data_IF_528486327981
#
_entry.id   IF_528486327981
#
_cell.length_a   1.000
_cell.length_b   1.000
_cell.length_c   1.000
_cell.angle_alpha   90.00
_cell.angle_beta   90.00
_cell.angle_gamma   90.00
#
_symmetry.space_group_name_H-M   'P 1'
#
loop_
_entity.id
_entity.type
_entity.pdbx_description
1 polymer ?
#
# COMPACT_ATOMS: atom_id res chain seq x y z
N UNK A 1 2.58 -7.24 -14.84
CA UNK A 1 3.25 -8.03 -14.28
C UNK A 1 4.71 -7.92 -15.08
N UNK A 2 5.30 -7.03 -14.51
CA UNK A 2 6.45 -6.61 -15.28
C UNK A 2 7.66 -7.17 -14.75
N UNK A 3 7.81 -6.87 -13.66
CA UNK A 3 9.19 -7.16 -12.80
C UNK A 3 9.71 -8.72 -12.90
N UNK A 4 8.75 -9.96 -13.15
CA UNK A 4 8.76 -11.57 -12.92
C UNK A 4 9.56 -11.90 -14.29
N UNK A 5 10.66 -11.12 -14.98
CA UNK A 5 11.26 -11.17 -15.53
C UNK A 5 12.91 -11.16 -15.51
N UNK A 6 13.15 -10.10 -14.89
CA UNK A 6 14.71 -10.07 -14.92
C UNK A 6 14.74 -10.27 -12.81
N UNK A 7 13.74 -10.79 -12.35
CA UNK A 7 14.15 -11.65 -10.94
C UNK A 7 12.96 -12.71 -10.73
N UNK A 8 13.13 -13.55 -10.30
CA UNK A 8 12.92 -14.74 -10.21
C UNK A 8 12.01 -14.24 -8.46
N UNK A 9 10.85 -13.93 -8.50
CA UNK A 9 10.08 -13.36 -7.51
C UNK A 9 9.00 -14.60 -7.65
N UNK A 10 9.20 -14.94 -6.46
CA UNK A 10 8.16 -16.28 -5.98
C UNK A 10 7.17 -15.44 -4.98
N UNK A 11 5.77 -15.28 -5.40
CA UNK A 11 4.80 -14.90 -4.08
C UNK A 11 4.57 -16.17 -3.29
N UNK A 12 4.98 -15.94 -1.90
CA UNK A 12 4.03 -16.89 -1.15
C UNK A 12 2.93 -16.72 -0.51
N UNK A 13 2.07 -16.66 -1.45
CA UNK A 13 0.40 -15.51 -0.99
C UNK A 13 -0.47 -16.35 0.57
N UNK A 14 0.33 -17.49 0.27
CA UNK A 14 -0.91 -18.63 1.49
C UNK A 14 -0.52 -18.26 2.73
N UNK A 15 -1.11 -18.05 3.81
CA UNK A 15 -0.78 -18.13 5.09
C UNK A 15 -0.81 -19.35 5.50
N UNK A 16 0.28 -19.83 6.98
CA UNK A 16 -0.51 -21.08 7.32
C UNK A 16 -1.64 -21.08 7.74
N UNK A 17 -2.14 -22.31 7.74
CA UNK A 17 -3.36 -22.97 8.41
C UNK A 17 -3.73 -22.37 9.66
N UNK A 18 -4.59 -21.77 10.57
CA UNK A 18 -4.50 -21.37 11.54
C UNK A 18 -4.37 -19.90 11.93
N UNK A 19 -3.82 -19.36 11.09
CA UNK A 19 -3.35 -17.95 11.35
C UNK A 19 -4.93 -17.35 11.76
N UNK A 20 -5.29 -16.10 12.69
CA UNK A 20 -6.34 -15.12 13.11
C UNK A 20 -5.58 -14.16 12.67
N UNK A 21 -6.24 -13.22 12.31
CA UNK A 21 -6.28 -11.33 11.73
C UNK A 21 -5.84 -10.89 13.19
N UNK A 22 -4.81 -10.17 13.18
CA UNK A 22 -4.15 -8.94 13.96
C UNK A 22 -5.35 -7.73 14.07
N UNK A 23 -5.92 -7.74 14.68
CA UNK A 23 -6.95 -6.43 14.97
C UNK A 23 -5.95 -5.31 15.43
N UNK A 24 -6.57 -4.60 14.33
CA UNK A 24 -5.12 -2.56 14.90
C UNK A 24 -6.00 -2.04 15.46
N UNK A 25 -5.59 -0.78 15.90
CA UNK A 25 -6.57 -0.22 16.64
C UNK A 25 -5.27 1.24 16.31
N UNK A 26 -5.58 2.08 16.03
CA UNK A 26 -4.93 3.64 15.94
C UNK A 26 -5.34 4.57 17.14
N UNK A 27 -4.86 4.70 18.35
CA UNK A 27 -5.69 5.98 19.42
C UNK A 27 -4.42 6.60 19.71
N UNK A 28 -5.00 7.28 20.44
CA UNK A 28 -3.61 8.37 21.15
C UNK A 28 -3.47 8.10 22.37
N UNK A 29 -2.76 8.65 23.30
CA UNK A 29 -2.24 8.19 24.58
C UNK A 29 -3.14 7.98 25.34
N UNK A 30 -3.99 7.35 25.86
CA UNK A 30 -4.90 6.83 26.69
C UNK A 30 -4.29 5.73 28.46
N UNK A 31 -4.74 5.84 29.56
CA UNK A 31 -3.92 5.37 30.14
C UNK A 31 -5.18 4.48 30.97
N UNK A 32 -5.93 4.87 30.16
CA UNK A 32 -7.27 3.25 30.92
C UNK A 32 -7.19 2.55 29.85
N UNK A 33 -7.14 3.02 28.02
CA UNK A 33 -7.24 1.66 27.31
C UNK A 33 -5.77 1.05 27.75
N UNK A 34 -4.62 1.78 27.82
CA UNK A 34 -3.66 1.07 27.62
C UNK A 34 -3.71 -0.28 28.79
N UNK A 35 -3.92 0.27 30.04
CA UNK A 35 -4.26 -0.78 31.33
C UNK A 35 -5.16 -1.59 31.30
N UNK A 36 -6.20 -1.30 30.52
CA UNK A 36 -7.27 -2.35 29.92
C UNK A 36 -6.31 -3.34 28.75
N UNK A 37 -5.46 -3.09 27.96
CA UNK A 37 -4.93 -3.51 26.85
C UNK A 37 -3.96 -4.31 27.47
N UNK A 38 -2.91 -4.45 28.82
CA UNK A 38 -2.25 -4.84 29.40
C UNK A 38 -2.60 -6.09 30.12
N UNK A 39 -3.84 -5.56 30.73
CA UNK A 39 -4.61 -6.24 32.19
C UNK A 39 -5.36 -7.53 31.22
N UNK A 40 -6.11 -7.12 29.68
CA UNK A 40 -6.65 -7.82 29.15
C UNK A 40 -5.74 -9.30 28.48
N UNK A 41 -4.04 -9.10 28.15
CA UNK A 41 -3.15 -9.66 27.80
C UNK A 41 -2.48 -10.58 29.02
N UNK A 42 -2.00 -9.88 30.23
CA UNK A 42 -1.86 -10.49 31.47
C UNK A 42 -3.03 -11.52 32.16
N UNK A 43 -4.30 -10.92 31.92
CA UNK A 43 -5.24 -12.35 32.66
C UNK A 43 -5.32 -13.56 31.80
N UNK A 44 -5.28 -13.46 30.25
CA UNK A 44 -4.81 -14.79 29.73
C UNK A 44 -3.17 -15.45 30.15
N UNK A 45 -2.68 -14.87 30.60
CA UNK A 45 -1.50 -15.53 31.30
C UNK A 45 -0.62 -14.92 29.40
N UNK A 46 -0.73 -13.94 28.69
CA UNK A 46 0.02 -13.91 27.67
C UNK A 46 1.14 -12.95 27.73
N UNK A 47 1.75 -12.15 26.58
CA UNK A 47 2.69 -11.21 27.08
C UNK A 47 2.55 -10.66 25.69
N UNK A 48 2.90 -9.14 26.41
CA UNK A 48 3.20 -7.97 25.13
C UNK A 48 4.39 -7.48 25.35
N UNK A 49 4.63 -6.42 23.93
CA UNK A 49 5.67 -6.23 23.52
C UNK A 49 4.83 -4.46 23.79
N UNK A 50 6.16 -3.80 24.15
CA UNK A 50 6.08 -2.08 24.35
C UNK A 50 6.95 -1.78 23.62
N UNK A 51 7.28 -1.17 22.34
CA UNK A 51 7.55 -0.88 21.51
C UNK A 51 7.96 1.08 21.85
N UNK A 52 9.24 1.16 22.57
CA UNK A 52 9.52 2.12 22.68
C UNK A 52 10.96 2.63 21.46
N UNK A 53 11.01 3.37 20.55
CA UNK A 53 12.46 3.36 19.87
C UNK A 53 12.97 4.78 20.17
N UNK A 54 13.42 4.95 21.64
CA UNK A 54 14.24 5.68 22.17
C UNK A 54 15.01 5.50 23.47
N UNK A 55 16.00 5.29 23.43
CA UNK A 55 16.85 4.28 24.15
C UNK A 55 17.69 5.40 25.18
N UNK A 56 17.70 6.30 25.12
CA UNK A 56 17.63 7.51 26.68
C UNK A 56 16.32 7.46 27.40
N UNK A 57 15.08 7.69 26.45
CA UNK A 57 13.76 7.54 27.68
C UNK A 57 13.52 6.46 28.05
N UNK A 58 13.83 5.26 27.70
CA UNK A 58 13.61 4.15 27.64
C UNK A 58 13.06 3.42 29.31
N UNK A 59 14.12 4.05 30.20
CA UNK A 59 14.31 3.78 31.51
C UNK A 59 13.32 4.69 32.44
N UNK A 60 12.87 5.68 31.68
CA UNK A 60 11.45 6.85 32.03
C UNK A 60 10.72 6.02 32.01
N UNK A 61 10.18 5.78 30.40
CA UNK A 61 8.84 4.54 30.05
C UNK A 61 8.92 3.24 30.85
N UNK A 62 9.92 2.70 31.16
CA UNK A 62 9.40 1.56 32.10
C UNK A 62 8.98 2.13 33.76
N UNK A 63 9.40 3.36 34.07
CA UNK A 63 8.75 3.63 35.55
C UNK A 63 7.45 3.73 35.30
N UNK A 64 6.74 4.91 34.49
CA UNK A 64 5.72 5.33 34.04
C UNK A 64 4.29 3.93 33.48
N UNK A 65 4.86 3.28 33.11
CA UNK A 65 4.10 1.88 32.97
C UNK A 65 4.51 0.65 34.70
N UNK A 66 5.75 1.25 34.81
CA UNK A 66 4.84 0.45 36.45
C UNK A 66 4.42 1.07 36.88
N UNK A 67 4.09 2.27 37.03
CA UNK A 67 2.71 2.67 37.80
C UNK A 67 1.79 2.88 37.39
N UNK A 68 1.93 3.09 35.74
CA UNK A 68 0.38 2.27 34.40
C UNK A 68 -0.04 1.41 35.42
N UNK A 69 0.99 0.37 35.69
CA UNK A 69 0.27 -1.28 35.66
C UNK A 69 1.35 -2.35 36.31
N UNK A 70 1.01 -1.84 37.72
CA UNK A 70 1.98 -2.48 38.80
C UNK A 70 2.03 -4.34 38.85
N UNK A 71 0.99 -4.61 38.61
CA UNK A 71 0.93 -5.98 38.55
C UNK A 71 1.84 -6.69 37.08
N UNK A 72 2.60 -6.09 36.25
CA UNK A 72 3.32 -6.49 34.30
C UNK A 72 4.68 -6.42 35.32
N UNK A 73 5.07 -7.22 34.97
CA UNK A 73 6.95 -7.70 35.21
C UNK A 73 7.26 -7.44 33.76
N UNK A 74 7.85 -6.18 33.74
CA UNK A 74 8.60 -5.43 32.71
C UNK A 74 10.10 -5.97 32.63
N UNK A 75 10.21 -6.30 31.40
CA UNK A 75 12.32 -6.37 31.01
C UNK A 75 11.91 -5.62 29.93
N UNK A 76 13.66 -4.45 29.59
CA UNK A 76 13.71 -3.92 29.06
C UNK A 76 14.91 -4.60 28.23
N UNK A 77 14.83 -3.90 26.21
CA UNK A 77 15.94 -4.69 25.89
C UNK A 77 15.69 -3.62 24.48
N UNK A 78 17.25 -2.93 24.49
CA UNK A 78 17.17 -2.18 23.16
C UNK A 78 18.72 -2.81 22.34
N UNK A 79 18.93 -1.87 21.49
CA UNK A 79 20.21 -2.58 20.51
C UNK A 79 21.33 -1.55 20.83
N UNK A 80 21.94 -0.86 22.09
CA UNK A 80 22.85 -0.73 22.54
C UNK A 80 23.52 -1.95 23.62
N UNK A 81 22.45 -2.69 24.14
CA UNK A 81 22.49 -3.82 25.33
C UNK A 81 23.96 -4.28 24.31
N UNK A 82 25.05 -5.14 25.55
CA UNK A 82 25.62 -6.36 25.07
C UNK A 82 24.76 -7.09 24.67
N UNK A 83 25.46 -8.35 23.40
CA UNK A 83 24.50 -9.34 22.54
C UNK A 83 24.37 -10.51 24.22
N UNK A 84 24.77 -10.94 25.25
CA UNK A 84 25.27 -11.64 25.91
C UNK A 84 23.94 -11.34 27.32
N UNK A 85 23.56 -9.88 27.56
CA UNK A 85 22.76 -9.72 28.08
C UNK A 85 21.59 -9.38 27.36
N UNK A 86 21.35 -8.54 26.04
CA UNK A 86 20.30 -9.64 25.01
C UNK A 86 19.60 -10.40 25.02
N UNK A 87 20.53 -11.65 24.82
CA UNK A 87 20.26 -12.76 24.52
C UNK A 87 19.31 -13.62 25.83
N UNK A 88 20.52 -12.64 27.33
CA UNK A 88 19.86 -13.33 28.25
C UNK A 88 18.44 -13.10 28.70
N UNK A 89 17.83 -11.48 28.31
CA UNK A 89 16.91 -10.92 28.84
C UNK A 89 15.45 -11.88 27.75
N UNK A 90 15.98 -11.92 26.50
CA UNK A 90 15.22 -12.60 25.45
C UNK A 90 14.34 -14.26 26.22
N UNK A 91 16.04 -14.88 26.44
CA UNK A 91 15.83 -16.38 26.88
C UNK A 91 14.82 -15.98 28.14
N UNK A 92 14.65 -14.90 29.07
CA UNK A 92 13.88 -14.38 30.41
C UNK A 92 12.36 -14.16 29.87
N UNK A 93 12.63 -13.43 29.10
CA UNK A 93 11.37 -13.46 28.03
C UNK A 93 10.92 -14.67 27.37
N UNK A 94 11.06 -15.40 27.03
CA UNK A 94 10.51 -16.65 26.45
C UNK A 94 9.97 -17.74 27.43
N UNK A 95 10.70 -17.48 28.53
CA UNK A 95 10.90 -18.44 30.10
C UNK A 95 9.58 -17.54 30.62
N UNK A 96 8.87 -16.60 30.29
CA UNK A 96 7.61 -16.02 31.29
C UNK A 96 8.24 -15.29 32.25
N UNK A 97 9.36 -15.26 32.48
CA UNK A 97 9.97 -14.83 33.90
C UNK A 97 9.25 -13.18 34.32
N UNK A 98 8.89 -12.63 32.68
CA UNK A 98 8.42 -11.12 32.47
C UNK A 98 7.50 -11.65 31.44
N UNK A 99 6.33 -10.88 31.56
CA UNK A 99 5.45 -10.87 30.89
C UNK A 99 5.33 -9.01 30.02
N UNK A 100 6.02 -8.25 29.77
CA UNK A 100 5.90 -7.66 29.50
C UNK A 100 7.51 -6.93 29.16
N UNK A 101 7.59 -6.82 27.81
CA UNK A 101 9.15 -6.54 26.89
C UNK A 101 9.20 -4.83 26.17
N UNK A 102 10.01 -4.45 27.29
CA UNK A 102 9.41 -2.91 26.45
C UNK A 102 11.16 -2.74 25.36
N UNK A 103 10.82 -2.74 24.49
CA UNK A 103 12.02 -2.43 23.94
C UNK A 103 11.91 -1.46 22.46
N UNK A 104 13.38 -1.77 21.76
CA UNK A 104 12.89 -0.38 20.73
C UNK A 104 12.98 -1.94 19.53
N UNK A 105 13.41 -1.02 18.06
CA UNK A 105 13.18 -2.08 16.70
C UNK A 105 13.89 -3.08 16.66
N UNK A 106 15.09 -3.75 17.40
CA UNK A 106 15.16 -4.98 17.62
C UNK A 106 14.29 -6.15 17.61
N UNK A 107 13.20 -5.80 18.17
CA UNK A 107 11.87 -6.65 17.37
C UNK A 107 11.93 -7.02 16.46
N UNK A 108 12.24 -6.00 15.21
CA UNK A 108 11.88 -6.12 13.39
C UNK A 108 12.83 -7.38 13.09
N UNK A 109 14.04 -7.68 13.22
CA UNK A 109 15.54 -8.47 12.86
C UNK A 109 15.11 -9.83 13.54
N UNK A 110 14.41 -10.45 13.76
CA UNK A 110 15.10 -11.54 13.85
C UNK A 110 13.74 -12.85 15.31
N UNK A 111 13.20 -11.71 16.65
CA UNK A 111 12.75 -12.50 17.86
C UNK A 111 11.19 -12.96 17.48
N UNK A 112 11.11 -14.37 17.44
CA UNK A 112 9.85 -15.10 17.53
C UNK A 112 9.25 -15.60 18.64
N UNK A 113 8.38 -15.04 19.39
CA UNK A 113 7.67 -15.41 20.58
C UNK A 113 6.17 -15.55 20.14
N UNK A 114 6.02 -16.89 20.48
CA UNK A 114 4.78 -17.44 19.80
C UNK A 114 3.85 -16.75 20.94
N UNK A 115 4.51 -16.69 22.48
CA UNK A 115 3.09 -16.25 22.61
C UNK A 115 2.56 -14.51 23.41
N UNK A 116 3.30 -14.10 22.51
CA UNK A 116 3.01 -12.80 22.23
C UNK A 116 2.27 -12.47 21.72
N UNK A 117 1.04 -12.06 21.71
CA UNK A 117 -0.08 -11.54 21.21
C UNK A 117 -1.14 -10.40 20.98
N UNK A 118 0.03 -9.49 22.07
CA UNK A 118 -0.67 -7.95 22.00
C UNK A 118 1.06 -6.98 21.59
N UNK A 119 0.98 -6.14 20.85
CA UNK A 119 1.74 -5.21 20.64
C UNK A 119 1.00 -3.94 20.63
N UNK A 120 2.23 -2.82 21.51
CA UNK A 120 1.94 -1.78 21.54
C UNK A 120 2.88 -1.56 21.23
N UNK A 121 2.78 0.57 19.93
CA UNK A 121 4.18 0.71 19.12
C UNK A 121 3.72 2.36 19.58
N UNK A 122 4.44 2.93 20.53
CA UNK A 122 4.79 4.04 20.81
C UNK A 122 4.97 4.60 19.68
N UNK A 123 4.65 6.66 19.74
CA UNK A 123 4.62 7.20 18.83
C UNK A 123 4.75 6.18 16.88
N UNK A 124 3.72 5.56 16.76
CA UNK A 124 3.84 5.16 15.40
C UNK A 124 3.76 6.21 14.42
N UNK A 125 3.72 7.32 14.43
CA UNK A 125 3.68 8.47 13.63
C UNK A 125 5.01 8.29 12.89
N UNK A 126 5.92 7.63 13.63
CA UNK A 126 7.72 8.09 13.37
C UNK A 126 7.90 6.51 12.28
N UNK A 127 7.02 5.70 12.48
CA UNK A 127 7.63 4.54 11.76
C UNK A 127 7.25 4.36 10.50
N UNK A 128 7.87 3.75 9.53
CA UNK A 128 7.81 3.53 7.73
C UNK A 128 6.58 2.40 8.32
N UNK A 129 5.58 2.41 6.75
CA UNK A 129 4.55 1.61 6.70
C UNK A 129 5.10 -0.11 6.84
N UNK A 130 5.94 -0.42 5.84
CA UNK A 130 7.05 -1.14 6.34
C UNK A 130 7.04 -1.68 7.43
N UNK A 131 7.93 -0.81 8.50
CA UNK A 131 7.98 -1.58 9.37
C UNK A 131 6.87 -1.62 10.78
N UNK A 132 6.01 -0.50 10.46
CA UNK A 132 5.03 -0.83 10.92
C UNK A 132 4.41 -2.30 11.05
N UNK A 133 4.58 -2.50 9.33
CA UNK A 133 3.51 -3.98 8.92
C UNK A 133 4.63 -5.27 9.49
N UNK A 134 5.75 -5.24 9.58
CA UNK A 134 6.86 -6.44 9.91
C UNK A 134 6.67 -6.40 11.51
N UNK A 135 6.51 -5.48 12.69
CA UNK A 135 6.16 -4.70 13.85
C UNK A 135 4.72 -6.48 13.77
N UNK A 136 3.79 -5.61 13.31
CA UNK A 136 2.50 -6.12 13.30
C UNK A 136 2.52 -7.58 13.39
N UNK A 137 3.66 -8.31 12.21
CA UNK A 137 3.67 -10.01 11.90
C UNK A 137 4.30 -10.19 12.96
N UNK A 138 4.77 -9.41 13.62
CA UNK A 138 5.63 -10.44 15.13
C UNK A 138 4.66 -10.94 16.15
N UNK A 139 3.21 -10.27 16.14
CA UNK A 139 2.24 -10.90 17.12
C UNK A 139 1.11 -11.86 16.08
N UNK A 140 0.66 -12.77 16.99
CA UNK A 140 -0.54 -13.61 15.95
C UNK A 140 -0.26 -14.82 15.36
N UNK A 141 0.69 -15.34 16.33
CA UNK A 141 1.34 -17.20 16.10
C UNK A 141 0.71 -17.99 16.56
N UNK A 142 -0.45 -17.59 17.66
CA UNK A 142 -0.92 -18.89 18.85
C UNK A 142 -1.97 -19.03 17.85
N UNK A 143 -3.12 -19.41 18.44
CA UNK A 143 -4.38 -19.68 18.08
C UNK A 143 -5.69 -18.61 18.94
N UNK A 144 -4.50 -17.60 19.85
CA UNK A 144 -5.61 -16.52 20.32
C UNK A 144 -5.56 -15.65 18.86
N UNK A 145 -6.34 -14.33 19.35
CA UNK A 145 -6.76 -13.19 18.21
C UNK A 145 -6.00 -12.33 19.38
N UNK A 146 -4.82 -11.96 17.93
CA UNK A 146 -3.86 -10.75 18.61
C UNK A 146 -4.67 -9.34 18.19
N UNK A 147 -3.23 -8.22 18.89
CA UNK A 147 -4.09 -6.93 18.95
C UNK A 147 -2.55 -6.16 18.73
N UNK A 148 -3.23 -5.10 18.14
CA UNK A 148 -1.89 -4.17 17.90
C UNK A 148 -2.55 -2.89 17.92
N UNK A 149 -2.03 -1.95 18.97
CA UNK A 149 -2.48 -0.54 19.70
C UNK A 149 -1.05 -0.01 19.05
N UNK A 150 -1.81 0.87 17.79
CA UNK A 150 -0.98 1.94 17.08
C UNK A 150 -1.14 3.51 17.87
N UNK A 151 0.10 3.73 19.02
CA UNK A 151 -0.04 5.36 20.30
C UNK A 151 0.46 5.95 19.07
N UNK A 152 -0.72 7.21 18.98
CA UNK A 152 0.11 8.29 18.30
C UNK A 152 -0.44 9.80 18.74
N UNK A 153 0.38 10.61 18.80
CA UNK A 153 0.44 12.04 19.02
C UNK A 153 -1.13 12.65 18.59
N UNK A 154 -1.99 13.31 19.36
CA UNK A 154 -2.95 14.04 18.88
C UNK A 154 -3.02 14.28 17.58
N UNK A 155 -3.70 13.85 16.77
CA UNK A 155 -4.14 14.51 15.34
C UNK A 155 -3.44 15.48 14.46
N UNK A 156 -3.71 16.80 15.13
CA UNK A 156 -3.52 18.02 14.83
C UNK A 156 -1.74 18.03 14.89
N UNK A 157 -1.48 16.98 15.47
CA UNK A 157 0.28 17.16 15.54
C UNK A 157 1.26 15.94 14.42
N UNK A 158 0.19 15.45 13.85
CA UNK A 158 0.52 14.40 12.71
C UNK A 158 0.90 15.10 11.41
N UNK A 159 1.39 14.78 10.50
CA UNK A 159 1.36 14.88 9.04
C UNK A 159 0.21 14.40 7.96
N UNK A 160 -0.07 14.90 7.14
CA UNK A 160 -1.21 14.42 6.49
C UNK A 160 -0.71 12.44 5.76
N UNK A 161 0.68 12.49 5.57
CA UNK A 161 1.20 10.97 5.18
C UNK A 161 0.99 10.38 6.25
N UNK A 162 1.72 10.69 7.49
CA UNK A 162 1.29 9.51 8.41
C UNK A 162 0.05 9.52 8.92
N UNK A 163 -0.78 9.98 8.94
CA UNK A 163 -2.22 9.44 9.03
C UNK A 163 -2.59 8.72 7.89
N UNK A 164 -2.51 8.69 7.06
CA UNK A 164 -3.02 7.64 5.73
C UNK A 164 -2.07 6.57 5.63
N UNK A 165 -0.73 6.32 6.19
CA UNK A 165 0.09 5.28 6.57
C UNK A 165 -0.66 4.45 7.70
N UNK A 166 -0.94 5.15 8.32
CA UNK A 166 -1.55 4.45 9.33
C UNK A 166 -3.05 3.82 9.15
N UNK A 167 -3.95 5.13 8.63
CA UNK A 167 -5.37 4.19 8.19
C UNK A 167 -5.07 3.22 7.35
N UNK A 168 -4.02 3.29 6.47
CA UNK A 168 -3.80 2.18 5.33
C UNK A 168 -3.26 0.81 6.28
N UNK A 169 -2.43 0.65 7.28
CA UNK A 169 -1.93 -0.18 8.01
C UNK A 169 -3.18 -0.80 9.16
N UNK A 170 -4.42 0.45 9.63
CA UNK A 170 -5.67 -0.46 10.09
C UNK A 170 -6.39 -0.65 9.33
N UNK A 171 -6.48 -0.34 7.75
CA UNK A 171 -7.59 -1.42 7.03
C UNK A 171 -7.07 -2.36 6.36
N UNK A 172 -5.95 -2.94 7.13
CA UNK A 172 -5.20 -4.00 6.46
C UNK A 172 -5.27 -5.15 7.24
N UNK A 173 -7.08 -5.73 7.72
CA UNK A 173 -7.64 -6.68 8.23
C UNK A 173 -6.94 -7.89 7.52
N UNK A 174 -6.74 -8.46 6.42
CA UNK A 174 -6.15 -9.65 5.62
C UNK A 174 -5.35 -10.10 5.68
N UNK A 175 -4.66 -11.30 6.23
CA UNK A 175 -3.98 -12.08 5.72
C UNK A 175 -3.76 -12.02 4.03
N UNK A 176 -2.64 -11.34 3.33
CA UNK A 176 -3.01 -11.09 1.70
C UNK A 176 -1.94 -9.43 1.55
N UNK A 177 -2.04 -8.42 2.91
CA UNK A 177 -1.59 -7.21 2.99
C UNK A 177 -0.53 -7.04 2.47
N UNK A 178 0.69 -8.24 2.21
CA UNK A 178 1.96 -7.83 2.40
C UNK A 178 2.48 -7.20 0.56
N UNK A 179 1.86 -7.56 -0.18
CA UNK A 179 1.88 -7.32 -1.96
C UNK A 179 1.11 -6.24 -1.47
N UNK A 180 -0.03 -5.91 -1.67
CA UNK A 180 -0.30 -4.19 -0.99
C UNK A 180 0.59 -2.93 -0.35
N UNK A 181 0.90 -3.43 0.75
CA UNK A 181 2.19 -3.01 1.43
C UNK A 181 3.16 -2.42 0.95
N UNK A 182 3.38 -3.12 0.03
CA UNK A 182 5.13 -3.60 -0.65
C UNK A 182 4.48 -2.14 -2.04
N UNK A 183 3.48 -2.60 -2.67
CA UNK A 183 2.93 -1.45 -3.53
C UNK A 183 3.26 0.11 -3.21
N UNK A 184 1.98 0.25 -1.90
CA UNK A 184 1.51 0.93 -1.47
C UNK A 184 3.18 2.12 -0.77
N UNK A 185 3.78 1.13 -0.57
CA UNK A 185 5.22 1.42 -0.25
C UNK A 185 6.04 2.45 -0.86
N UNK A 186 6.11 1.70 -2.38
CA UNK A 186 6.63 1.94 -3.20
C UNK A 186 5.97 3.63 -3.07
N UNK A 187 5.02 3.64 -3.70
CA UNK A 187 4.13 5.04 -4.16
C UNK A 187 4.60 5.75 -3.22
N UNK A 188 4.56 6.14 -1.72
CA UNK A 188 4.68 7.13 -0.79
C UNK A 188 6.17 7.18 -0.58
N UNK A 189 7.09 6.40 -1.18
CA UNK A 189 8.38 6.40 -0.84
C UNK A 189 9.32 7.12 -2.20
N UNK A 190 8.47 6.18 -3.44
CA UNK A 190 9.16 6.94 -4.61
C UNK A 190 9.96 5.87 -4.91
N UNK A 191 9.80 5.64 -6.30
CA UNK A 191 10.39 3.60 -6.43
C UNK A 191 12.00 4.12 -7.17
N UNK A 192 12.85 5.28 -6.76
CA UNK A 192 14.08 5.40 -7.04
C UNK A 192 15.37 4.76 -6.84
N UNK A 193 15.33 4.10 -5.53
CA UNK A 193 16.49 3.15 -4.73
C UNK A 193 16.57 1.92 -5.56
N UNK A 194 15.41 1.58 -6.59
CA UNK A 194 15.62 0.38 -7.31
C UNK A 194 16.04 0.90 -8.57
N UNK A 195 16.38 1.81 -9.31
CA UNK A 195 16.92 1.89 -10.61
C UNK A 195 18.33 2.96 -10.46
N UNK A 196 18.20 3.74 -9.59
CA UNK A 196 19.43 4.08 -9.29
C UNK A 196 19.21 5.70 -9.60
N UNK A 197 20.03 6.74 -8.71
CA UNK A 197 19.96 7.72 -8.47
C UNK A 197 19.73 8.94 -9.56
N UNK A 198 19.66 8.52 -10.78
CA UNK A 198 19.44 9.10 -11.56
C UNK A 198 18.55 9.60 -12.44
N UNK A 199 17.70 7.81 -12.62
CA UNK A 199 16.58 8.35 -12.94
C UNK A 199 15.09 8.65 -11.99
N UNK A 200 15.32 8.84 -10.40
CA UNK A 200 14.34 9.41 -9.88
C UNK A 200 13.42 10.68 -9.94
N UNK A 201 14.38 11.86 -10.68
CA UNK A 201 13.78 12.85 -11.39
C UNK A 201 12.78 12.74 -12.55
N UNK A 202 12.76 11.46 -13.38
CA UNK A 202 11.72 11.78 -14.70
C UNK A 202 10.46 10.71 -14.08
N UNK A 203 10.52 9.86 -13.27
CA UNK A 203 9.16 9.29 -12.58
C UNK A 203 8.00 10.43 -11.86
N UNK A 204 8.93 11.46 -11.17
CA UNK A 204 7.56 12.20 -10.92
C UNK A 204 6.92 13.30 -12.05
N UNK A 205 7.84 13.62 -13.41
CA UNK A 205 6.90 14.31 -14.14
C UNK A 205 6.33 13.63 -15.16
N UNK A 206 6.56 12.14 -15.17
CA UNK A 206 6.00 11.14 -15.92
C UNK A 206 4.80 10.37 -16.02
N UNK A 207 4.60 10.30 -14.45
CA UNK A 207 3.51 9.17 -13.25
C UNK A 207 4.01 7.42 -13.54
N UNK A 208 3.97 7.15 -12.69
CA UNK A 208 4.43 5.65 -12.44
C UNK A 208 3.96 4.75 -13.15
N UNK A 209 2.39 5.08 -13.84
CA UNK A 209 1.62 4.02 -14.87
C UNK A 209 2.49 4.03 -16.19
N UNK A 210 2.42 5.37 -16.68
CA UNK A 210 3.34 5.64 -18.16
C UNK A 210 4.61 4.87 -18.22
N UNK A 211 5.39 4.96 -17.08
CA UNK A 211 6.74 4.77 -17.05
C UNK A 211 6.93 2.61 -17.01
N UNK A 212 5.89 2.42 -16.57
CA UNK A 212 5.84 0.89 -16.01
C UNK A 212 5.36 0.22 -17.93
N UNK A 213 4.62 1.09 -18.17
CA UNK A 213 3.51 0.87 -19.79
C UNK A 213 5.13 0.95 -20.79
N UNK A 214 5.98 1.62 -20.44
CA UNK A 214 7.09 1.94 -21.55
C UNK A 214 8.14 0.93 -21.16
N UNK A 215 8.54 0.63 -20.26
CA UNK A 215 9.24 -0.63 -19.32
C UNK A 215 8.92 -1.70 -19.64
N UNK A 216 7.43 -2.01 -19.79
CA UNK A 216 7.06 -3.63 -20.67
C UNK A 216 7.05 -3.87 -21.60
N UNK A 217 6.78 -1.96 -22.35
CA UNK A 217 6.87 -2.24 -24.09
C UNK A 217 8.45 -2.74 -24.37
N UNK A 218 9.39 -1.90 -23.93
CA UNK A 218 10.91 -1.98 -23.98
C UNK A 218 11.01 -3.50 -23.85
N UNK A 219 11.16 -4.38 -22.79
CA UNK A 219 10.97 -5.52 -21.93
C UNK A 219 10.65 -6.52 -23.27
N UNK A 220 9.38 -6.20 -23.56
CA UNK A 220 9.13 -7.14 -24.55
C UNK A 220 9.59 -6.88 -26.61
N UNK A 221 10.04 -5.38 -26.39
CA UNK A 221 10.48 -5.55 -27.66
C UNK A 221 12.20 -6.19 -28.00
N UNK A 222 12.39 -6.51 -26.62
CA UNK A 222 14.05 -6.68 -26.58
C UNK A 222 13.76 -8.60 -26.41
N UNK A 223 12.84 -8.67 -25.81
CA UNK A 223 12.59 -10.17 -25.93
C UNK A 223 12.15 -11.24 -27.48
N UNK A 224 11.36 -9.94 -28.36
CA UNK A 224 11.74 -10.18 -29.17
C UNK A 224 12.19 -10.48 -30.21
N UNK A 225 13.60 -9.63 -30.01
CA UNK A 225 15.06 -10.01 -31.00
C UNK A 225 14.49 -8.89 -31.52
N UNK A 226 13.91 -7.55 -31.39
CA UNK A 226 14.22 -6.27 -32.17
C UNK A 226 14.63 -5.34 -31.09
N UNK A 227 15.75 -4.55 -31.82
CA UNK A 227 16.32 -2.84 -30.97
C UNK A 227 15.26 -2.61 -30.69
N UNK A 228 15.15 -1.87 -29.60
CA UNK A 228 14.17 -0.93 -28.95
C UNK A 228 14.57 0.07 -30.01
N UNK A 229 13.59 0.41 -31.14
CA UNK A 229 13.17 1.75 -31.85
C UNK A 229 13.24 2.62 -30.98
N UNK A 230 13.84 3.68 -30.71
CA UNK A 230 13.67 5.04 -29.92
C UNK A 230 13.07 5.77 -31.03
N UNK A 231 12.65 5.53 -32.02
CA UNK A 231 11.67 6.32 -33.18
C UNK A 231 10.56 5.69 -33.12
N UNK A 232 10.55 4.59 -32.51
CA UNK A 232 9.20 4.11 -33.14
C UNK A 232 8.04 5.14 -31.18
N UNK A 233 8.52 5.86 -31.43
CA UNK A 233 7.57 7.00 -30.36
C UNK A 233 6.40 7.64 -31.35
N UNK A 234 6.76 7.92 -32.80
CA UNK A 234 5.53 8.16 -34.07
C UNK A 234 4.55 6.65 -34.24
N UNK A 235 4.94 5.52 -34.08
CA UNK A 235 3.91 4.73 -34.55
C UNK A 235 3.04 4.00 -33.76
N UNK A 236 3.74 4.56 -32.32
CA UNK A 236 1.97 4.01 -31.11
C UNK A 236 2.07 5.30 -30.75
N UNK A 237 1.54 6.57 -31.06
CA UNK A 237 0.70 7.62 -31.10
C UNK A 237 -0.43 6.83 -32.09
N UNK A 238 -1.47 6.21 -30.98
CA UNK A 238 -2.87 6.09 -31.67
C UNK A 238 -3.53 7.14 -31.85
N UNK A 239 -4.29 6.96 -33.33
CA UNK A 239 -5.17 7.98 -34.15
C UNK A 239 -5.47 9.21 -33.09
N UNK A 240 -5.01 10.05 -33.41
CA UNK A 240 -5.77 11.48 -32.54
C UNK A 240 -7.05 11.55 -33.30
N UNK A 241 -8.26 11.87 -32.34
CA UNK A 241 -9.39 11.88 -33.35
C UNK A 241 -10.08 13.32 -32.69
N UNK A 242 -10.50 14.23 -33.29
CA UNK A 242 -10.75 15.36 -32.91
C UNK A 242 -12.67 16.08 -33.76
N UNK A 243 -13.41 15.79 -32.78
CA UNK A 243 -14.64 16.08 -33.26
C UNK A 243 -15.09 17.21 -33.05
N UNK A 244 -14.61 18.08 -32.28
CA UNK A 244 -15.24 19.64 -31.93
C UNK A 244 -16.38 19.25 -31.04
N UNK A 245 -16.70 18.18 -30.61
CA UNK A 245 -18.08 17.95 -29.59
C UNK A 245 -16.98 17.74 -28.29
N UNK A 246 -18.62 18.10 -27.22
CA UNK A 246 -18.03 17.38 -25.55
C UNK A 246 -18.17 16.21 -25.89
N UNK A 247 -16.92 15.51 -25.35
CA UNK A 247 -16.87 14.19 -25.14
C UNK A 247 -15.97 13.87 -23.94
N UNK A 248 -16.95 13.53 -22.65
CA UNK A 248 -16.67 13.64 -21.04
C UNK A 248 -17.68 12.84 -20.75
N UNK A 249 -17.49 12.20 -19.24
CA UNK A 249 -17.81 12.09 -18.60
C UNK A 249 -18.74 12.89 -17.51
N UNK A 250 -19.50 12.96 -17.20
CA UNK A 250 -19.91 14.29 -16.55
C UNK A 250 -20.42 14.37 -15.22
N UNK A 251 -20.13 15.16 -14.55
CA UNK A 251 -20.24 15.02 -13.26
C UNK A 251 -21.07 14.92 -12.46
N UNK A 252 -22.54 15.60 -12.56
CA UNK A 252 -23.86 14.96 -12.85
C UNK A 252 -24.41 13.48 -13.52
N UNK A 253 -23.50 12.85 -13.85
CA UNK A 253 -23.59 11.15 -14.39
C UNK A 253 -23.11 10.14 -13.15
N UNK A 254 -21.78 10.77 -13.11
CA UNK A 254 -21.09 10.21 -12.05
C UNK A 254 -19.92 11.24 -11.30
N UNK A 255 -20.58 11.51 -10.20
CA UNK A 255 -19.89 12.32 -9.45
C UNK A 255 -18.51 11.67 -9.07
N UNK A 256 -18.46 10.45 -8.45
CA UNK A 256 -16.98 10.14 -7.83
C UNK A 256 -15.98 10.25 -9.01
N UNK A 257 -14.53 11.06 -8.50
CA UNK A 257 -13.46 11.39 -9.43
C UNK A 257 -13.11 9.97 -9.38
N UNK A 258 -12.84 9.17 -8.54
CA UNK A 258 -11.61 8.37 -8.63
C UNK A 258 -12.34 7.28 -9.54
N UNK A 259 -13.66 7.04 -9.73
CA UNK A 259 -14.57 6.11 -10.55
C UNK A 259 -14.89 6.88 -12.07
N UNK A 260 -14.90 7.47 -12.06
CA UNK A 260 -14.70 8.48 -13.53
C UNK A 260 -13.62 8.22 -14.20
N UNK A 261 -11.97 8.31 -13.40
CA UNK A 261 -10.65 8.16 -13.69
C UNK A 261 -10.57 6.73 -14.27
N UNK A 262 -10.83 5.97 -13.43
CA UNK A 262 -10.94 4.43 -13.80
C UNK A 262 -11.27 4.08 -14.94
N UNK A 263 -12.89 4.53 -15.07
CA UNK A 263 -13.39 5.07 -16.36
C UNK A 263 -12.75 4.94 -17.78
N UNK A 264 -12.45 6.56 -17.78
CA UNK A 264 -11.42 6.83 -18.65
C UNK A 264 -10.12 6.35 -18.92
N UNK A 265 -10.07 5.55 -18.25
CA UNK A 265 -8.42 4.70 -18.69
C UNK A 265 -9.25 3.24 -19.20
N UNK A 266 -9.80 2.73 -18.55
CA UNK A 266 -10.59 1.89 -19.49
C UNK A 266 -11.37 1.79 -20.50
N UNK A 267 -11.74 2.88 -20.80
CA UNK A 267 -12.26 3.39 -22.51
C UNK A 267 -11.19 3.75 -23.04
N UNK A 268 -10.12 4.09 -23.09
CA UNK A 268 -8.94 4.44 -23.66
C UNK A 268 -8.15 3.14 -24.08
N UNK A 269 -8.01 2.51 -22.95
CA UNK A 269 -7.42 0.94 -23.08
C UNK A 269 -7.89 -0.09 -23.95
N UNK A 270 -8.93 0.13 -24.37
CA UNK A 270 -9.90 -0.68 -25.34
C UNK A 270 -9.85 -1.14 -26.05
N UNK A 271 -9.77 -2.76 -26.62
CA UNK A 271 -8.95 -3.18 -27.67
C UNK A 271 -9.53 -3.43 -28.98
N UNK A 272 -10.46 -3.61 -28.41
CA UNK A 272 -12.25 -3.50 -29.34
C UNK A 272 -13.32 -2.99 -29.30
N UNK A 273 -14.36 -2.85 -30.70
CA UNK A 273 -15.43 -2.47 -30.48
C UNK A 273 -16.42 -2.90 -29.35
N UNK A 274 -15.84 -4.54 -28.95
CA UNK A 274 -16.65 -5.47 -28.42
C UNK A 274 -16.40 -5.19 -26.89
N UNK A 275 -15.11 -5.27 -26.27
CA UNK A 275 -14.94 -4.27 -24.95
C UNK A 275 -15.27 -2.98 -24.65
N UNK A 276 -15.66 -2.04 -25.88
CA UNK A 276 -16.26 -0.68 -25.69
C UNK A 276 -17.54 -0.99 -25.43
N UNK A 277 -18.09 -1.72 -26.12
CA UNK A 277 -19.59 -2.32 -25.79
C UNK A 277 -19.92 -3.01 -24.57
N UNK A 278 -19.22 -3.45 -24.11
CA UNK A 278 -19.15 -4.57 -22.52
C UNK A 278 -19.00 -3.03 -21.73
N UNK A 279 -18.00 -2.37 -22.17
CA UNK A 279 -17.84 -1.02 -20.60
C UNK A 279 -19.18 -0.04 -20.83
N UNK A 280 -19.67 0.00 -22.03
CA UNK A 280 -20.89 0.88 -22.33
C UNK A 280 -22.29 0.10 -21.44
N UNK A 281 -22.49 -0.76 -22.07
CA UNK A 281 -23.93 -1.70 -20.93
C UNK A 281 -23.26 -1.64 -19.50
N UNK A 282 -22.21 -1.94 -19.31
CA UNK A 282 -21.63 -1.84 -17.39
C UNK A 282 -22.07 -0.56 -16.84
N UNK A 283 -21.62 0.53 -17.93
CA UNK A 283 -21.97 2.32 -17.51
C UNK A 283 -23.89 2.18 -17.48
N UNK A 284 -24.42 1.61 -18.16
CA UNK A 284 -25.54 1.92 -18.06
C UNK A 284 -26.41 0.79 -17.16
N UNK A 285 -25.88 -0.07 -16.38
CA UNK A 285 -26.74 -0.93 -15.96
C UNK A 285 -26.27 -0.23 -14.19
N UNK A 286 -24.85 0.32 -14.20
CA UNK A 286 -24.61 0.61 -12.95
C UNK A 286 -25.24 2.23 -12.49
N UNK A 287 -25.22 3.19 -13.82
CA UNK A 287 -25.56 4.40 -13.53
C UNK A 287 -26.55 4.79 -14.60
N UNK A 288 -27.17 4.55 -15.04
CA UNK A 288 -28.73 4.79 -15.78
C UNK A 288 -28.19 5.13 -17.58
N UNK A 289 -29.18 6.12 -17.95
CA UNK A 289 -28.71 6.33 -19.28
C UNK A 289 -27.78 6.81 -19.61
N UNK A 290 -26.92 6.84 -20.55
CA UNK A 290 -25.52 7.68 -21.13
C UNK A 290 -26.03 9.10 -21.37
N UNK A 291 -25.42 10.01 -20.93
CA UNK A 291 -25.70 11.62 -21.49
C UNK A 291 -25.08 11.57 -22.76
N UNK A 292 -25.42 12.40 -23.64
CA UNK A 292 -24.81 12.86 -24.94
C UNK A 292 -23.59 13.27 -24.96
N UNK A 293 -22.71 14.00 -23.95
CA UNK A 293 -21.40 14.04 -23.50
C UNK A 293 -20.24 12.43 -23.29
N UNK A 294 -21.14 11.45 -22.93
CA UNK A 294 -20.38 10.30 -22.79
C UNK A 294 -20.92 9.60 -24.26
N UNK A 295 -21.88 9.48 -24.67
CA UNK A 295 -22.01 9.02 -26.02
C UNK A 295 -20.87 9.21 -26.75
N UNK A 296 -20.52 10.77 -26.92
CA UNK A 296 -19.82 11.17 -27.68
C UNK A 296 -18.18 10.66 -27.34
N UNK A 297 -17.74 10.71 -26.30
CA UNK A 297 -16.76 9.47 -25.58
C UNK A 297 -16.40 7.90 -26.46
N UNK A 298 -17.44 7.56 -25.89
CA UNK A 298 -17.61 6.11 -26.72
C UNK A 298 -17.47 6.52 -28.26
N UNK A 299 -18.59 7.29 -28.94
CA UNK A 299 -18.05 7.11 -30.25
C UNK A 299 -16.38 8.09 -30.69
N UNK A 300 -16.23 8.80 -30.33
CA UNK A 300 -14.58 8.85 -30.10
C UNK A 300 -13.57 7.58 -30.33
N UNK A 301 -13.62 6.55 -29.02
CA UNK A 301 -12.67 5.64 -28.95
C UNK A 301 -12.77 4.72 -30.00
N UNK A 302 -14.45 4.63 -30.25
CA UNK A 302 -14.83 3.43 -31.52
C UNK A 302 -13.81 4.24 -32.76
N UNK A 303 -14.03 5.26 -33.37
CA UNK A 303 -13.39 6.45 -34.02
C UNK A 303 -12.03 5.87 -33.93
N UNK A 304 -10.98 5.80 -32.93
CA UNK A 304 -9.39 5.86 -32.77
C UNK A 304 -9.63 4.68 -32.83
N UNK A 305 -10.05 2.97 -32.37
CA UNK A 305 -9.47 2.04 -33.17
C UNK A 305 -10.12 1.45 -34.14
N UNK A 306 -10.96 2.13 -35.33
CA UNK A 306 -10.99 1.71 -36.65
C UNK A 306 -9.58 2.31 -37.21
N UNK A 307 -9.64 3.99 -36.96
CA UNK A 307 -8.16 4.26 -37.62
C UNK A 307 -6.96 3.74 -36.99
N UNK A 308 -6.85 3.25 -36.08
CA UNK A 308 -5.39 2.43 -35.84
C UNK A 308 -5.70 1.58 -36.92
N UNK A 309 -6.58 1.04 -36.80
CA UNK A 309 -6.43 -0.91 -37.79
C UNK A 309 -6.40 -0.13 -39.63
N UNK A 310 -6.89 1.14 -39.60
CA UNK A 310 -6.64 1.79 -41.50
C UNK A 310 -5.14 2.20 -41.45
N UNK A 311 -4.01 2.50 -39.89
CA UNK A 311 -3.05 3.35 -40.36
C UNK A 311 -3.18 4.98 -40.57
N UNK A 312 -4.09 5.45 -39.91
CA UNK A 312 -4.75 6.59 -40.10
C UNK A 312 -3.95 7.51 -38.75
N UNK A 313 -3.17 8.59 -38.96
CA UNK A 313 -2.69 9.24 -37.94
C UNK A 313 -3.50 10.59 -37.09
N UNK A 314 -4.37 11.20 -38.21
CA UNK A 314 -5.16 11.94 -37.35
C UNK A 314 -6.18 12.01 -38.57
N UNK A 315 -7.24 12.53 -37.13
CA UNK A 315 -8.77 12.40 -37.79
C UNK A 315 -9.54 13.72 -37.13
N UNK A 316 -9.67 14.17 -37.62
CA UNK A 316 -10.31 15.58 -37.17
C UNK A 316 -11.97 16.33 -38.60
N UNK A 317 -12.59 16.42 -37.69
CA UNK A 317 -13.61 16.69 -38.39
C UNK A 317 -14.61 17.73 -37.58
N UNK A 318 -15.09 19.10 -38.08
CA UNK A 318 -16.04 19.80 -37.53
C UNK A 318 -17.37 20.06 -38.67
N UNK A 319 -17.94 20.99 -38.34
CA UNK A 319 -19.17 21.67 -38.77
C UNK A 319 -19.03 21.54 -40.41
N UNK A 320 -17.86 22.57 -41.25
CA UNK A 320 -17.76 22.63 -42.62
C UNK A 320 -17.09 21.24 -43.16
N UNK A 321 -16.12 20.45 -42.48
CA UNK A 321 -15.87 19.44 -43.25
C UNK A 321 -14.81 18.70 -42.28
N UNK A 322 -13.71 17.78 -42.65
CA UNK A 322 -13.30 17.15 -42.09
C UNK A 322 -11.35 16.76 -43.04
N UNK A 323 -10.23 16.46 -42.15
CA UNK A 323 -9.37 15.84 -42.61
C UNK A 323 -9.09 14.43 -42.08
N UNK A 324 -8.25 13.53 -42.96
CA UNK A 324 -7.85 12.59 -42.78
C UNK A 324 -5.82 12.61 -42.52
#
# INVERSE_FOLDING_TARGET
MAMAGLRDLSIIATPPPNRLAVKTFITAWDNALLREAFQRELARGGQLYFLHNDVESIGRMQRELAELVPEARIGIAHGQMPERELERVMLDFQKQRFNVLLSTTIIESGIDIPNANTIIINRADRFGLAQLHQLRGRVGRSHHRAYAYLVVPDKRAMTPDAEKRLEAIASMDELGAGFTLATHDLEIRGAGELLGEDQSGQMAEVGFSLYTELLERAVRSIRLGKLPDLDAGEEARGAEVELHVPALIPDDYLPDVHTRLTLYKRISSARDSAELRELQVEMIDRFGLLPDPAKHLFAIAELKLQANVLGIRKLELGENGGRI
#
